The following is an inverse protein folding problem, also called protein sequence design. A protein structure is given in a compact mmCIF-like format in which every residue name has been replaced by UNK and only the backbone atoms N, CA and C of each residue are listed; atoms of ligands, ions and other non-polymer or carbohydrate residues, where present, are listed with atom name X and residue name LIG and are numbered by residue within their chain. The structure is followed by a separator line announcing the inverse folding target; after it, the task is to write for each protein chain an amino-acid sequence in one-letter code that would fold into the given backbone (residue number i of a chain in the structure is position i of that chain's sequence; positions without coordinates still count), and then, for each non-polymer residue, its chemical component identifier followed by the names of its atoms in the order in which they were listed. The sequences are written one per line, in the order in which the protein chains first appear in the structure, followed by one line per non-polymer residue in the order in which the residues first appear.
data_IF_031098102092
#
_entry.id   IF_031098102092
#
_cell.length_a   1.000
_cell.length_b   1.000
_cell.length_c   1.000
_cell.angle_alpha   90.00
_cell.angle_beta   90.00
_cell.angle_gamma   90.00
#
_symmetry.space_group_name_H-M   'P 1'
#
loop_
_entity.id
_entity.type
_entity.pdbx_description
1 polymer ?
#
# COMPACT_ATOMS: atom_id res chain seq x y z
N UNK A 1 4.38 22.59 6.81
CA UNK A 1 4.50 20.79 6.67
C UNK A 1 4.44 20.83 5.14
N UNK A 2 4.80 19.98 4.21
CA UNK A 2 4.23 19.96 2.64
C UNK A 2 3.87 18.42 3.30
N UNK A 3 2.89 18.12 3.10
CA UNK A 3 2.34 16.93 2.96
C UNK A 3 3.03 15.68 2.10
N UNK A 4 3.21 14.51 2.43
CA UNK A 4 4.13 13.93 1.86
C UNK A 4 2.99 13.66 0.66
N UNK A 5 1.53 12.97 0.72
CA UNK A 5 0.77 12.79 -0.30
C UNK A 5 1.32 14.18 -1.75
N UNK A 6 1.33 14.85 -1.23
CA UNK A 6 1.22 16.28 -2.36
C UNK A 6 2.45 16.14 -3.23
N UNK A 7 3.99 15.80 -2.85
CA UNK A 7 4.66 15.13 -3.28
C UNK A 7 4.78 14.07 -4.38
N UNK A 8 4.14 13.13 -4.13
CA UNK A 8 3.91 11.76 -5.00
C UNK A 8 3.35 12.63 -5.92
N UNK A 9 1.75 13.10 -5.72
CA UNK A 9 1.45 13.26 -7.16
C UNK A 9 1.77 13.82 -7.73
N UNK A 10 2.23 15.17 -7.13
CA UNK A 10 3.15 16.36 -8.56
C UNK A 10 3.85 15.77 -9.21
N UNK A 11 4.99 14.36 -8.71
CA UNK A 11 5.73 13.86 -9.53
C UNK A 11 5.17 13.01 -10.65
N UNK A 12 3.55 12.93 -10.99
CA UNK A 12 2.92 12.01 -11.73
C UNK A 12 1.47 12.94 -12.20
N UNK A 13 1.73 14.61 -12.07
CA UNK A 13 0.31 14.59 -12.60
C UNK A 13 0.60 14.85 -14.17
N UNK A 14 1.11 15.07 -14.90
CA UNK A 14 1.07 14.78 -16.12
C UNK A 14 0.75 13.52 -16.60
N UNK A 15 1.12 12.38 -16.13
CA UNK A 15 0.85 11.06 -16.22
C UNK A 15 -0.86 10.27 -16.00
N UNK A 16 -1.19 11.52 -14.38
CA UNK A 16 -2.31 11.17 -14.56
C UNK A 16 -3.53 11.88 -15.34
N UNK A 17 -3.07 13.15 -15.97
CA UNK A 17 -3.79 13.91 -16.63
C UNK A 17 -3.63 13.25 -18.36
N UNK A 18 -2.64 12.62 -18.16
CA UNK A 18 -2.64 12.08 -20.18
C UNK A 18 -3.56 10.68 -19.51
N UNK A 19 -3.51 9.91 -18.86
CA UNK A 19 -4.61 7.91 -18.31
C UNK A 19 -5.95 9.13 -18.37
N UNK A 20 -5.96 10.71 -17.54
CA UNK A 20 -7.26 10.25 -17.54
C UNK A 20 -7.89 10.83 -19.17
N UNK A 21 -7.49 11.23 -20.21
CA UNK A 21 -7.81 11.30 -21.41
C UNK A 21 -8.60 9.98 -21.77
N UNK A 22 -8.11 8.95 -21.85
CA UNK A 22 -8.16 7.55 -22.43
C UNK A 22 -8.71 6.53 -21.20
N UNK A 23 -9.03 7.00 -20.16
CA UNK A 23 -8.96 5.85 -19.02
C UNK A 23 -9.52 4.74 -18.93
N UNK A 24 -10.80 4.85 -19.78
CA UNK A 24 -11.73 3.60 -20.06
C UNK A 24 -11.40 2.45 -21.28
N UNK A 25 -10.54 3.30 -21.69
CA UNK A 25 -9.55 2.64 -22.47
C UNK A 25 -8.56 1.39 -22.09
N UNK A 26 -7.61 2.52 -21.33
CA UNK A 26 -6.62 2.28 -20.78
C UNK A 26 -7.11 0.35 -19.50
N UNK A 27 -7.91 1.37 -19.40
CA UNK A 27 -9.20 0.29 -17.49
C UNK A 27 -9.01 -1.34 -18.41
N UNK A 28 -10.07 -0.80 -19.63
CA UNK A 28 -10.03 -1.91 -20.27
C UNK A 28 -9.60 -2.67 -20.88
N UNK A 29 -8.11 -2.39 -21.71
CA UNK A 29 -7.01 -3.15 -21.96
C UNK A 29 -6.07 -3.54 -21.24
N UNK A 30 -5.72 -2.97 -19.65
CA UNK A 30 -5.32 -3.53 -18.35
C UNK A 30 -6.46 -5.00 -17.98
N UNK A 31 -7.21 -4.75 -18.13
CA UNK A 31 -8.72 -5.76 -17.71
C UNK A 31 -8.23 -6.98 -18.68
N UNK A 32 -8.15 -7.25 -20.22
CA UNK A 32 -8.16 -7.44 -21.06
C UNK A 32 -6.38 -8.68 -21.00
N UNK A 33 -6.07 -7.90 -21.03
CA UNK A 33 -4.41 -8.29 -20.63
C UNK A 33 -4.19 -9.02 -19.30
N UNK A 34 -4.85 -8.97 -18.50
CA UNK A 34 -4.91 -9.09 -17.24
C UNK A 34 -4.96 -10.42 -16.93
N UNK A 35 -6.67 -10.83 -17.84
CA UNK A 35 -7.38 -11.83 -17.71
C UNK A 35 -6.39 -13.07 -18.68
N UNK A 36 -5.77 -12.22 -19.38
CA UNK A 36 -4.60 -13.63 -20.21
C UNK A 36 -3.10 -13.58 -20.02
N UNK A 37 -3.53 -13.35 -18.52
CA UNK A 37 -2.01 -13.18 -18.14
C UNK A 37 -0.81 -12.60 -18.59
N UNK A 38 -0.97 -11.64 -19.51
CA UNK A 38 -0.31 -10.98 -20.56
C UNK A 38 0.41 -9.97 -20.14
N UNK A 39 -0.37 -8.81 -18.68
CA UNK A 39 0.00 -7.45 -18.34
C UNK A 39 1.24 -7.89 -17.73
N UNK A 40 1.91 -7.13 -17.71
CA UNK A 40 3.33 -7.28 -17.31
C UNK A 40 3.97 -6.11 -16.77
N UNK A 41 3.75 -5.92 -14.80
CA UNK A 41 3.76 -4.96 -14.55
C UNK A 41 5.56 -3.97 -14.69
N UNK A 42 5.68 -2.58 -14.44
CA UNK A 42 6.74 -2.06 -15.35
C UNK A 42 7.84 -2.37 -13.59
N UNK A 43 9.06 -1.96 -13.68
CA UNK A 43 9.87 -1.56 -12.79
C UNK A 43 9.66 -0.19 -12.11
N UNK A 44 9.64 -0.25 -10.70
CA UNK A 44 9.38 1.07 -10.00
C UNK A 44 10.33 2.19 -10.02
N UNK A 45 10.64 3.11 -10.05
CA UNK A 45 11.49 4.41 -10.28
C UNK A 45 11.73 4.73 -9.00
N UNK A 46 12.77 4.56 -7.86
CA UNK A 46 13.04 4.99 -6.71
C UNK A 46 13.69 6.48 -6.71
N UNK A 47 12.70 7.50 -6.03
CA UNK A 47 13.04 8.83 -5.67
C UNK A 47 13.66 8.53 -4.14
N UNK A 48 14.35 10.18 -3.63
CA UNK A 48 14.82 10.15 -1.93
C UNK A 48 13.91 11.39 -2.15
N UNK A 49 13.48 11.32 -0.94
CA UNK A 49 12.60 12.71 -0.50
C UNK A 49 13.05 12.83 0.87
N UNK A 50 13.53 14.25 1.09
CA UNK A 50 13.86 14.88 2.72
C UNK A 50 12.86 14.45 3.26
N UNK A 51 13.15 14.09 4.90
CA UNK A 51 12.33 13.99 5.30
C UNK A 51 12.44 15.58 7.02
N UNK A 52 12.16 16.00 7.29
CA UNK A 52 12.43 17.19 8.35
C UNK A 52 13.40 16.65 9.10
N UNK A 53 13.81 15.35 9.68
CA UNK A 53 14.65 15.24 10.36
C UNK A 53 16.16 15.45 9.15
N UNK A 54 16.29 15.85 8.40
CA UNK A 54 17.28 15.66 7.48
C UNK A 54 17.89 14.10 6.91
N UNK A 55 17.13 13.15 7.33
CA UNK A 55 17.24 11.98 6.63
C UNK A 55 16.10 11.79 5.26
N UNK A 56 16.40 10.74 4.03
CA UNK A 56 16.05 10.61 3.01
C UNK A 56 14.71 9.41 3.63
N UNK A 57 13.69 8.98 2.48
CA UNK A 57 12.91 8.47 2.53
C UNK A 57 12.72 7.91 0.74
N UNK A 58 13.44 6.48 0.69
CA UNK A 58 12.85 6.18 -0.33
C UNK A 58 11.49 5.86 -0.66
N UNK A 59 11.07 6.57 -1.79
CA UNK A 59 9.33 6.50 -2.64
C UNK A 59 9.93 5.39 -3.55
N UNK A 60 9.01 4.76 -3.89
CA UNK A 60 8.71 3.80 -4.88
C UNK A 60 7.43 4.12 -6.24
N UNK A 61 7.95 4.89 -7.23
CA UNK A 61 7.10 5.57 -8.15
C UNK A 61 6.95 4.67 -9.31
N UNK A 62 5.14 4.01 -9.30
CA UNK A 62 4.99 3.32 -10.01
C UNK A 62 4.49 3.88 -11.17
N UNK A 63 3.88 3.54 -12.47
CA UNK A 63 3.64 4.02 -13.39
C UNK A 63 1.38 3.52 -13.14
N UNK A 64 1.37 4.47 -13.87
CA UNK A 64 -0.72 4.43 -13.58
C UNK A 64 -1.21 3.58 -13.25
N UNK A 65 -0.89 2.65 -14.42
CA UNK A 65 -1.19 1.28 -14.71
C UNK A 65 -1.08 0.21 -13.70
N UNK A 66 0.16 0.44 -13.23
CA UNK A 66 0.52 -0.72 -12.02
C UNK A 66 0.23 -0.02 -10.76
N UNK A 67 -0.12 1.01 -10.93
CA UNK A 67 -0.95 1.53 -9.38
C UNK A 67 -2.37 1.12 -9.83
N UNK A 68 -3.34 0.71 -10.63
CA UNK A 68 -4.29 0.15 -10.63
C UNK A 68 -4.53 -1.37 -10.30
N UNK A 69 -3.33 -1.96 -10.96
CA UNK A 69 -3.45 -3.22 -11.03
C UNK A 69 -2.80 -3.59 -9.20
N UNK A 70 -1.74 -2.81 -8.83
CA UNK A 70 -1.75 -2.93 -7.27
C UNK A 70 -3.07 -2.52 -6.20
N UNK A 71 -3.65 -1.79 -6.53
CA UNK A 71 -5.31 -1.06 -5.91
C UNK A 71 -6.49 -2.15 -5.81
N UNK A 72 -6.15 -3.05 -7.21
CA UNK A 72 -6.95 -4.17 -7.79
C UNK A 72 -6.84 -5.27 -6.73
N UNK A 73 -5.47 -5.45 -6.57
CA UNK A 73 -4.91 -6.50 -5.94
C UNK A 73 -5.46 -6.38 -4.17
N UNK A 74 -4.95 -5.57 -3.78
CA UNK A 74 -4.87 -4.78 -2.16
C UNK A 74 -6.73 -4.75 -2.05
N UNK A 75 -7.37 -4.71 -3.49
CA UNK A 75 -8.84 -4.37 -2.88
C UNK A 75 -9.35 -6.26 -2.58
N UNK A 76 -9.01 -6.65 -3.05
CA UNK A 76 -9.21 -8.03 -3.20
C UNK A 76 -8.66 -8.97 -1.57
N UNK A 77 -7.49 -8.29 -1.52
CA UNK A 77 -7.18 -8.66 -0.21
C UNK A 77 -7.94 -7.48 1.45
N UNK A 78 -8.11 -6.99 1.06
CA UNK A 78 -8.71 -5.98 2.28
C UNK A 78 -10.33 -5.99 2.16
N UNK A 79 -11.09 -6.83 1.22
CA UNK A 79 -12.20 -7.28 1.55
C UNK A 79 -12.08 -8.64 2.29
N UNK A 80 -11.10 -9.51 1.90
CA UNK A 80 -10.69 -10.72 2.86
C UNK A 80 -10.66 -10.56 4.13
N UNK A 81 -9.79 -9.73 4.31
CA UNK A 81 -9.01 -9.23 5.97
C UNK A 81 -10.03 -8.84 6.91
N UNK A 82 -11.02 -7.98 6.05
CA UNK A 82 -11.97 -7.21 6.71
C UNK A 82 -13.10 -8.49 7.55
N UNK A 83 -13.15 -9.49 6.72
CA UNK A 83 -14.30 -10.65 7.02
C UNK A 83 -13.60 -11.38 8.28
N UNK A 84 -12.19 -11.36 8.36
CA UNK A 84 -11.73 -12.83 9.31
C UNK A 84 -11.53 -11.37 10.75
N UNK A 85 -11.01 -10.17 10.37
CA UNK A 85 -10.24 -9.34 11.73
C UNK A 85 -11.20 -8.38 12.31
N UNK A 86 -12.51 -8.52 11.73
CA UNK A 86 -13.44 -7.27 12.31
C UNK A 86 -13.47 -7.00 13.58
N UNK A 87 -13.55 -8.35 14.72
CA UNK A 87 -13.23 -7.83 15.91
C UNK A 87 -12.29 -7.75 16.88
N UNK A 88 -10.95 -7.64 15.98
CA UNK A 88 -10.17 -7.19 16.53
C UNK A 88 -9.93 -5.88 16.28
N UNK A 89 -10.30 -5.08 14.88
CA UNK A 89 -9.84 -4.09 14.81
C UNK A 89 -10.77 -3.29 15.18
N UNK A 90 -12.18 -3.38 15.57
CA UNK A 90 -13.21 -2.86 16.34
C UNK A 90 -12.34 -2.17 17.67
N UNK A 91 -11.31 -2.90 17.90
CA UNK A 91 -11.33 -2.86 19.75
C UNK A 91 -9.41 -2.40 20.05
N UNK A 92 -8.84 -2.88 18.64
CA UNK A 92 -6.72 -2.55 18.64
C UNK A 92 -6.37 -2.16 17.90
N UNK A 93 -7.06 -1.65 16.29
CA UNK A 93 -6.55 -1.01 15.25
C UNK A 93 -7.99 0.18 15.12
N UNK A 94 -6.69 1.26 14.41
CA UNK A 94 -7.32 2.64 14.45
C UNK A 94 -7.68 3.37 13.11
N UNK A 95 -6.35 2.27 12.64
CA UNK A 95 -5.51 3.41 11.60
C UNK A 95 -5.75 2.43 10.36
N UNK A 96 -5.95 3.29 9.36
CA UNK A 96 -5.96 2.46 7.78
C UNK A 96 -6.88 1.71 8.05
N UNK A 97 -8.32 1.65 8.20
CA UNK A 97 -9.70 0.45 8.05
C UNK A 97 -9.87 1.14 6.92
N UNK A 98 -10.01 -0.65 6.11
CA UNK A 98 -10.80 -0.60 5.31
C UNK A 98 -12.47 -0.39 5.21
N UNK A 99 -13.01 0.52 4.37
CA UNK A 99 -13.78 1.16 4.40
C UNK A 99 -15.24 0.40 3.56
N UNK A 100 -14.66 -0.71 2.61
CA UNK A 100 -15.36 -1.40 1.98
C UNK A 100 -15.53 -1.44 0.18
N UNK A 101 -16.39 -2.50 -0.08
CA UNK A 101 -16.68 -2.37 -1.55
C UNK A 101 -17.46 -1.58 -1.88
N UNK A 102 -18.22 -0.69 -0.87
CA UNK A 102 -19.30 0.47 -1.37
C UNK A 102 -19.19 1.59 -1.16
N UNK A 103 -17.94 1.60 -0.36
CA UNK A 103 -17.59 3.16 -0.37
C UNK A 103 -16.47 3.34 -1.42
N UNK A 104 -16.80 4.44 -1.85
CA UNK A 104 -15.99 5.98 -2.68
C UNK A 104 -14.39 5.85 -2.28
N UNK A 105 -13.97 5.34 -0.73
CA UNK A 105 -12.84 5.54 -0.49
C UNK A 105 -12.38 4.51 0.28
N UNK A 106 -10.91 3.86 -0.09
CA UNK A 106 -10.35 2.70 0.28
C UNK A 106 -10.61 2.50 1.95
N UNK A 107 -9.85 3.91 2.42
CA UNK A 107 -9.96 3.80 4.21
C UNK A 107 -11.23 4.84 4.85
N UNK A 108 -11.49 4.65 5.73
CA UNK A 108 -12.40 5.10 7.06
C UNK A 108 -11.50 6.46 6.90
N UNK A 109 -12.64 7.51 7.25
CA UNK A 109 -12.07 8.94 7.80
C UNK A 109 -11.21 8.65 8.63
N UNK A 110 -10.00 9.14 8.82
CA UNK A 110 -9.03 8.97 10.03
C UNK A 110 -9.59 10.13 11.04
N UNK A 111 -10.39 10.58 10.97
CA UNK A 111 -11.01 11.35 12.07
C UNK A 111 -11.85 10.51 12.95
N UNK A 112 -12.62 9.73 12.35
CA UNK A 112 -13.60 9.06 12.93
C UNK A 112 -12.80 8.20 13.56
N UNK A 113 -11.89 7.41 13.13
CA UNK A 113 -10.50 6.52 14.05
C UNK A 113 -10.21 7.12 14.83
N UNK A 114 -9.60 8.14 14.96
CA UNK A 114 -8.73 9.00 16.03
C UNK A 114 -9.54 9.60 16.96
N UNK A 115 -10.74 9.93 17.10
CA UNK A 115 -11.62 9.89 18.01
C UNK A 115 -11.91 8.72 18.61
N UNK A 116 -11.63 7.31 17.99
CA UNK A 116 -11.88 5.63 18.68
C UNK A 116 -10.83 5.88 19.58
N UNK A 117 -9.92 5.91 19.24
CA UNK A 117 -8.36 5.59 19.51
C UNK A 117 -8.34 6.68 20.91
N UNK A 118 -8.55 8.07 20.74
CA UNK A 118 -8.91 8.87 21.74
C UNK A 118 -9.28 8.92 23.34
N UNK A 119 -10.79 8.03 22.53
CA UNK A 119 -11.60 7.74 23.89
C UNK A 119 -11.29 6.37 24.39
N UNK A 120 -10.11 5.52 23.62
CA UNK A 120 -9.79 4.29 24.26
C UNK A 120 -8.75 4.65 25.36
N UNK A 121 -8.29 5.45 24.79
CA UNK A 121 -7.00 6.30 25.80
C UNK A 121 -7.52 6.82 27.11
N UNK A 122 -9.05 7.66 26.85
CA UNK A 122 -9.47 7.92 28.06
C UNK A 122 -9.73 7.00 29.18
N UNK A 123 -10.59 5.96 28.60
CA UNK A 123 -11.00 4.90 29.18
C UNK A 123 -9.84 4.09 29.99
N UNK A 124 -8.63 3.81 29.59
CA UNK A 124 -7.56 3.35 29.79
C UNK A 124 -7.29 3.82 31.20
N UNK A 125 -7.17 5.36 31.02
CA UNK A 125 -6.36 6.12 31.86
C UNK A 125 -7.55 6.26 33.25
N UNK A 126 -8.62 6.50 33.22
CA UNK A 126 -9.65 6.19 34.02
C UNK A 126 -9.46 4.63 34.53
N UNK A 127 -9.15 3.69 34.23
CA UNK A 127 -9.56 2.45 34.39
C UNK A 127 -7.74 1.90 35.10
N UNK A 128 -6.97 3.59 35.31
CA UNK A 128 -5.87 3.45 36.44
C UNK A 128 -4.98 2.69 35.47
N UNK A 129 -4.65 3.08 34.09
CA UNK A 129 -3.61 2.96 33.03
C UNK A 129 -2.59 4.29 33.07
N UNK A 130 -1.79 4.64 33.86
CA UNK A 130 -0.81 5.68 34.05
C UNK A 130 0.49 5.97 32.69
N UNK A 131 0.43 4.93 32.65
CA UNK A 131 1.86 4.82 31.51
C UNK A 131 1.52 4.38 30.18
N UNK A 132 2.06 5.24 29.42
CA UNK A 132 2.07 4.76 27.84
C UNK A 132 3.46 4.44 26.90
N UNK A 133 3.00 3.74 26.54
CA UNK A 133 4.66 3.32 25.92
C UNK A 133 4.60 3.47 24.01
N UNK A 134 5.57 4.08 23.44
CA UNK A 134 4.56 3.59 22.23
C UNK A 134 6.30 2.56 21.09
N UNK A 135 5.59 2.37 20.17
CA UNK A 135 6.10 1.52 19.41
C UNK A 135 6.45 1.48 17.99
N UNK A 136 7.27 1.95 17.16
CA UNK A 136 7.61 1.90 15.79
C UNK A 136 8.65 1.06 15.29
N UNK A 137 7.65 0.27 14.17
CA UNK A 137 8.41 -0.26 13.03
C UNK A 137 9.61 0.56 12.44
N UNK A 138 10.88 0.31 12.53
CA UNK A 138 12.05 1.04 11.69
C UNK A 138 12.20 0.40 10.29
N UNK A 139 12.07 1.18 9.20
CA UNK A 139 12.08 0.91 7.90
C UNK A 139 10.69 -0.60 7.32
N UNK A 140 9.24 -0.36 8.43
CA UNK A 140 8.71 -1.27 8.21
C UNK A 140 8.17 -2.01 6.46
N UNK A 141 8.28 -0.44 5.42
CA UNK A 141 7.87 -1.14 4.06
C UNK A 141 9.59 -1.70 3.23
N UNK A 142 10.23 -1.42 3.67
CA UNK A 142 11.55 -1.81 3.22
C UNK A 142 11.83 -3.11 3.24
N UNK A 143 11.35 -3.98 5.17
CA UNK A 143 11.72 -4.85 5.37
C UNK A 143 10.70 -6.28 5.25
N UNK A 144 9.11 -5.66 4.63
CA UNK A 144 8.51 -6.88 5.14
C UNK A 144 9.06 -7.94 3.96
N UNK A 145 9.28 -9.06 4.86
CA UNK A 145 9.54 -9.89 3.78
C UNK A 145 8.57 -11.05 2.82
N UNK A 146 8.75 -11.62 1.42
CA UNK A 146 8.06 -11.64 0.60
C UNK A 146 7.34 -13.15 0.93
N UNK A 147 8.36 -13.88 1.45
CA UNK A 147 7.83 -15.21 2.17
C UNK A 147 6.88 -15.03 3.18
N UNK A 148 7.71 -14.43 3.79
CA UNK A 148 6.51 -14.40 5.36
C UNK A 148 5.14 -13.88 4.81
N UNK A 149 5.04 -12.68 3.68
CA UNK A 149 3.81 -11.93 2.97
C UNK A 149 2.87 -12.87 2.43
N UNK A 150 3.72 -14.11 1.66
CA UNK A 150 2.85 -15.10 1.27
C UNK A 150 2.30 -16.08 2.06
N UNK A 151 3.16 -16.79 3.06
CA UNK A 151 2.13 -17.46 4.13
C UNK A 151 1.16 -16.69 4.54
N UNK A 152 1.34 -15.57 5.18
CA UNK A 152 0.64 -14.87 5.60
C UNK A 152 -1.28 -14.74 5.03
N UNK A 153 -0.77 -14.11 3.67
CA UNK A 153 -1.99 -14.31 2.92
C UNK A 153 -2.92 -15.73 2.46
N UNK A 154 -1.51 -16.92 2.43
CA UNK A 154 -2.30 -17.79 2.63
C UNK A 154 -3.10 -18.52 4.05
N UNK A 155 -2.62 -18.07 4.65
CA UNK A 155 -3.26 -18.52 6.34
C UNK A 155 -4.90 -17.65 6.04
N UNK A 156 -4.67 -16.23 5.69
CA UNK A 156 -5.63 -15.75 5.54
C UNK A 156 -7.03 -16.33 4.37
N UNK A 157 -6.47 -17.58 3.43
CA UNK A 157 -7.47 -18.21 2.64
C UNK A 157 -7.49 -17.12 1.58
N UNK A 158 -6.18 -16.16 1.16
CA UNK A 158 -6.72 -15.03 0.17
C UNK A 158 -6.38 -16.42 -1.54
N UNK A 159 -6.79 -16.46 -2.58
CA UNK A 159 -6.48 -17.39 -3.42
C UNK A 159 -5.33 -17.29 -4.11
N UNK A 160 -4.25 -18.51 -4.35
CA UNK A 160 -3.21 -18.66 -4.63
C UNK A 160 -2.74 -17.98 -5.62
N UNK A 161 -3.43 -17.83 -6.67
CA UNK A 161 -3.26 -17.11 -7.84
C UNK A 161 -3.02 -15.60 -7.41
N UNK A 162 -3.57 -15.32 -6.83
CA UNK A 162 -4.20 -13.81 -6.53
C UNK A 162 -2.93 -13.30 -5.26
N UNK A 163 -1.95 -14.14 -4.75
CA UNK A 163 -0.92 -13.90 -4.28
C UNK A 163 0.56 -14.04 -4.91
N UNK A 164 0.33 -15.16 -5.83
CA UNK A 164 1.42 -15.44 -6.83
C UNK A 164 1.76 -14.42 -7.32
N UNK A 165 0.68 -13.52 -8.34
CA UNK A 165 0.95 -12.77 -8.85
C UNK A 165 1.09 -11.52 -8.14
N UNK A 166 0.72 -11.25 -7.12
CA UNK A 166 0.86 -10.37 -6.25
C UNK A 166 2.69 -9.84 -5.77
N UNK A 167 3.63 -11.23 -5.48
CA UNK A 167 4.38 -11.60 -5.70
C UNK A 167 5.32 -11.45 -6.69
N UNK A 168 4.90 -11.92 -7.98
CA UNK A 168 5.49 -11.43 -9.03
C UNK A 168 5.54 -9.69 -9.34
N UNK A 169 4.76 -9.33 -9.28
CA UNK A 169 4.81 -7.44 -9.18
C UNK A 169 5.82 -6.72 -7.83
N UNK A 170 5.38 -7.36 -6.91
CA UNK A 170 6.95 -6.73 -5.59
C UNK A 170 8.04 -7.04 -6.23
N UNK A 171 8.47 -8.49 -6.72
CA UNK A 171 9.52 -8.53 -7.59
C UNK A 171 9.67 -7.79 -8.13
N UNK A 172 9.28 -6.77 -9.17
CA UNK A 172 9.67 -5.83 -10.03
C UNK A 172 9.62 -4.66 -9.45
N UNK A 173 8.78 -4.15 -8.78
CA UNK A 173 8.45 -2.41 -7.83
C UNK A 173 9.72 -2.44 -6.65
N UNK A 174 10.07 -3.79 -5.96
CA UNK A 174 11.12 -3.24 -4.85
C UNK A 174 12.60 -3.91 -5.42
N UNK A 175 12.88 -4.31 -6.73
CA UNK A 175 13.75 -4.49 -6.80
C UNK A 175 15.16 -3.36 -7.27
N UNK A 176 16.14 -3.21 -6.73
CA UNK A 176 17.22 -2.20 -6.79
C UNK A 176 17.80 -1.60 -8.48
N UNK A 177 17.13 -0.40 -9.11
CA UNK A 177 17.67 -0.14 -10.29
C UNK A 177 18.69 1.03 -10.03
N UNK A 178 19.49 0.82 -8.83
CA UNK A 178 20.52 2.02 -8.60
C UNK A 178 21.82 1.35 -9.09
N UNK A 179 21.82 0.28 -9.65
CA UNK A 179 23.20 0.06 -10.33
C UNK A 179 22.81 0.68 -11.80
N UNK A 180 23.91 0.96 -12.47
CA UNK A 180 24.57 1.11 -13.91
C UNK A 180 24.70 -0.06 -14.88
N UNK A 181 24.13 -0.92 -14.05
CA UNK A 181 24.70 -2.55 -14.21
C UNK A 181 23.18 -3.48 -15.12
N UNK A 182 23.45 -4.39 -15.92
CA UNK A 182 22.23 -4.62 -16.23
C UNK A 182 21.11 -5.94 -15.41
N UNK A 183 21.54 -5.79 -14.02
CA UNK A 183 20.82 -7.09 -12.93
C UNK A 183 20.02 -5.70 -12.24
N UNK A 184 18.65 -6.02 -12.30
CA UNK A 184 17.77 -6.01 -11.55
C UNK A 184 18.25 -6.38 -10.00
N UNK A 185 18.46 -5.79 -8.72
CA UNK A 185 19.04 -7.27 -8.14
C UNK A 185 17.52 -7.27 -7.26
N UNK A 186 16.68 -8.25 -7.16
CA UNK A 186 15.32 -8.70 -5.89
C UNK A 186 16.15 -9.22 -4.97
N UNK A 187 15.75 -8.45 -4.10
CA UNK A 187 16.21 -8.68 -2.72
C UNK A 187 15.10 -9.60 -1.55
N UNK A 188 14.15 -10.06 -2.18
CA UNK A 188 13.00 -10.67 -1.66
C UNK A 188 12.29 -10.32 -0.43
N UNK A 189 12.56 -8.78 -0.19
CA UNK A 189 11.49 -7.75 0.95
C UNK A 189 11.53 -6.82 0.53
N UNK A 190 9.98 -5.99 0.96
CA UNK A 190 9.74 -4.53 0.38
C UNK A 190 8.64 -4.66 -0.32
N UNK A 191 7.99 -3.75 0.08
CA UNK A 191 6.51 -3.11 -0.49
C UNK A 191 6.72 -1.80 -1.01
N UNK A 192 5.97 -1.29 -2.47
CA UNK A 192 6.21 0.17 -2.60
C UNK A 192 5.54 0.96 -1.86
N UNK A 193 6.37 1.58 -1.12
CA UNK A 193 5.88 3.29 -0.58
C UNK A 193 5.57 4.05 -1.27
N UNK A 194 4.59 5.05 -0.99
CA UNK A 194 4.03 6.13 -1.82
C UNK A 194 2.70 5.55 -2.69
N UNK A 195 2.89 4.56 -3.60
CA UNK A 195 1.62 4.81 -4.77
C UNK A 195 0.82 4.69 -3.37
N UNK A 196 0.33 6.02 -3.68
CA UNK A 196 -1.10 6.50 -2.93
C UNK A 196 -2.36 6.38 -3.51
N UNK A 197 -2.60 4.93 -4.03
CA UNK A 197 -3.87 4.93 -4.69
C UNK A 197 -5.34 4.83 -3.50
N UNK A 198 -4.86 5.23 -2.08
CA UNK A 198 -5.42 5.34 -1.08
C UNK A 198 -6.35 6.55 -0.53
N UNK A 199 -6.11 7.51 -1.64
CA UNK A 199 -6.00 8.86 -0.81
C UNK A 199 -6.75 9.42 -2.01
N UNK A 200 -8.17 9.25 -2.66
CA UNK A 200 -8.82 9.78 -3.54
C UNK A 200 -10.11 10.75 -3.08
#
# INVERSE_FOLDING_TARGET
MSNPDAAYKSYFRDSYDAFAIASDSHIKWIRAEGLKDRYEVSHATKVLVPKPSGLLRSIALLKVEDQIVYQAIVNVIAEELKKRTKQRYEKRVFAHLYAGKSSQFFNIKWQNSYKKFAARLRDCHSSGYDHIANFDLTAFYDTIDHHVLFHFLKELKIDEETIEYLIRCLRKWTSSTWSNGPQNIYHGHGIPQGPLVFYA
#
